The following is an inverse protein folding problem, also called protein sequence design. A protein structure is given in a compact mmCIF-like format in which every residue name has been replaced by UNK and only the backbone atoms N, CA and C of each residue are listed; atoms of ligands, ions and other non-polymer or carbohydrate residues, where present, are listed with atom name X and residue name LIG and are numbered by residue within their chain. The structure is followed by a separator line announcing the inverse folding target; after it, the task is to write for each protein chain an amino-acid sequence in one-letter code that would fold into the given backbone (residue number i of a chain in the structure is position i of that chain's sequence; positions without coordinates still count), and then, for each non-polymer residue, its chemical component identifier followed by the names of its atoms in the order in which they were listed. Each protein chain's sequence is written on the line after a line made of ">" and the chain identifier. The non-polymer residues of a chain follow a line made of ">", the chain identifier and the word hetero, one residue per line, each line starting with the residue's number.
data_IF_024475029635
#
_entry.id   IF_024475029635
#
_cell.length_a   1.000
_cell.length_b   1.000
_cell.length_c   1.000
_cell.angle_alpha   90.00
_cell.angle_beta   90.00
_cell.angle_gamma   90.00
#
_symmetry.space_group_name_H-M   'P 1'
#
loop_
_entity.id
_entity.type
_entity.pdbx_description
1 polymer ?
#
# COMPACT_ATOMS: atom_id res chain seq x y z
N UNK A 1 -2.88 -14.21 -19.12
CA UNK A 1 -1.46 -15.30 -18.18
C UNK A 1 -0.45 -13.99 -18.35
N UNK A 2 -0.43 -12.62 -18.20
CA UNK A 2 0.19 -11.53 -18.38
C UNK A 2 1.67 -11.61 -17.91
N UNK A 3 2.57 -12.01 -18.76
CA UNK A 3 4.33 -12.66 -18.71
C UNK A 3 4.71 -11.23 -17.71
N UNK A 4 5.98 -11.86 -16.95
CA UNK A 4 6.91 -10.75 -16.01
C UNK A 4 7.49 -9.84 -17.22
N UNK A 5 7.83 -9.96 -18.17
CA UNK A 5 8.49 -9.17 -19.34
C UNK A 5 7.53 -8.05 -19.79
N UNK A 6 5.73 -8.54 -19.84
CA UNK A 6 4.99 -6.99 -20.20
C UNK A 6 5.25 -6.24 -19.03
N UNK A 7 5.04 -6.65 -17.63
CA UNK A 7 5.16 -5.58 -16.29
C UNK A 7 5.93 -4.70 -16.31
N UNK A 8 7.68 -5.34 -16.78
CA UNK A 8 8.54 -4.62 -16.93
C UNK A 8 8.77 -3.50 -18.38
N UNK A 9 8.40 -4.14 -19.50
CA UNK A 9 8.10 -2.77 -20.64
C UNK A 9 7.02 -1.93 -20.25
N UNK A 10 6.49 -2.56 -19.71
CA UNK A 10 5.24 -1.16 -19.41
C UNK A 10 5.13 -0.38 -18.32
N UNK A 11 6.15 -0.58 -17.29
CA UNK A 11 7.02 0.46 -16.13
C UNK A 11 7.50 1.08 -16.95
N UNK A 12 8.59 0.87 -18.26
CA UNK A 12 9.55 1.42 -18.77
C UNK A 12 8.94 2.50 -19.54
N UNK A 13 7.65 2.03 -19.86
CA UNK A 13 7.09 2.87 -20.72
C UNK A 13 6.58 4.35 -20.05
N UNK A 14 5.87 3.95 -19.15
CA UNK A 14 5.31 5.20 -17.91
C UNK A 14 5.88 6.28 -17.28
N UNK A 15 7.64 5.72 -17.14
CA UNK A 15 8.81 6.16 -16.94
C UNK A 15 9.41 7.06 -18.07
N UNK A 16 8.74 7.34 -19.11
CA UNK A 16 8.94 7.80 -20.34
C UNK A 16 8.33 8.81 -20.37
N UNK A 17 6.98 8.42 -20.14
CA UNK A 17 5.95 9.67 -20.49
C UNK A 17 5.67 10.85 -19.42
N UNK A 18 6.42 10.34 -18.30
CA UNK A 18 7.15 11.50 -17.20
C UNK A 18 7.98 12.37 -17.38
N UNK A 19 8.22 12.58 -18.83
CA UNK A 19 9.21 13.89 -19.26
C UNK A 19 8.90 14.66 -19.99
N UNK A 20 7.57 14.60 -20.78
CA UNK A 20 7.22 15.74 -21.60
C UNK A 20 5.67 15.79 -21.40
N UNK A 21 5.73 16.99 -21.22
CA UNK A 21 4.12 18.24 -22.06
C UNK A 21 3.15 18.47 -21.49
N UNK A 22 3.26 19.49 -21.00
CA UNK A 22 2.12 20.39 -21.02
C UNK A 22 0.90 20.59 -20.11
N UNK A 23 1.24 21.62 -19.00
CA UNK A 23 0.23 22.29 -18.27
C UNK A 23 -0.86 22.92 -18.93
N UNK A 24 -2.04 22.18 -18.91
CA UNK A 24 -3.14 22.59 -19.15
C UNK A 24 -4.38 22.46 -17.63
N UNK A 25 -4.47 23.97 -17.57
CA UNK A 25 -5.85 24.71 -16.54
C UNK A 25 -7.02 23.81 -16.89
N UNK A 26 -7.48 23.04 -15.54
CA UNK A 26 -8.86 22.59 -15.91
C UNK A 26 -9.44 23.09 -15.00
N UNK A 27 -11.00 23.37 -14.84
CA UNK A 27 -11.75 23.66 -13.58
C UNK A 27 -11.99 22.61 -12.40
N UNK A 28 -12.10 23.23 -11.52
CA UNK A 28 -12.33 22.44 -10.00
C UNK A 28 -14.08 22.63 -10.41
N UNK A 29 -14.87 22.07 -10.55
CA UNK A 29 -16.20 21.06 -10.72
C UNK A 29 -16.38 19.35 -10.95
N UNK A 30 -17.00 19.80 -9.20
CA UNK A 30 -17.57 18.38 -9.25
C UNK A 30 -17.78 17.20 -9.19
N UNK A 31 -17.22 16.54 -7.73
CA UNK A 31 -17.15 14.93 -7.69
C UNK A 31 -17.36 14.99 -6.08
N UNK A 32 -18.38 14.84 -5.89
CA UNK A 32 -18.86 15.34 -4.60
C UNK A 32 -20.17 14.39 -4.28
N UNK A 33 -20.29 13.55 -5.06
CA UNK A 33 -21.55 11.96 -4.94
C UNK A 33 -20.97 10.73 -4.38
N UNK A 34 -21.45 10.11 -3.70
CA UNK A 34 -21.12 9.03 -2.81
C UNK A 34 -20.29 8.17 -3.08
N UNK A 35 -19.25 7.57 -2.62
CA UNK A 35 -18.30 6.70 -3.20
C UNK A 35 -18.61 5.13 -1.93
N UNK A 36 -19.11 4.46 -2.77
CA UNK A 36 -19.66 2.93 -2.60
C UNK A 36 -18.19 2.21 -2.61
N UNK A 37 -17.30 2.56 -2.64
CA UNK A 37 -15.96 1.63 -3.22
C UNK A 37 -14.91 2.43 -2.26
N UNK A 38 -15.25 3.00 -1.13
CA UNK A 38 -14.96 3.45 -0.38
C UNK A 38 -15.14 2.04 1.12
N UNK A 39 -13.81 1.72 1.36
CA UNK A 39 -13.63 1.18 3.27
C UNK A 39 -14.35 2.10 4.07
N UNK A 40 -15.00 1.97 5.39
CA UNK A 40 -15.31 2.50 6.54
C UNK A 40 -13.72 2.82 6.86
N UNK A 41 -13.71 3.93 8.07
CA UNK A 41 -12.51 4.02 8.76
C UNK A 41 -12.55 2.65 9.36
N UNK A 42 -13.62 2.42 10.05
CA UNK A 42 -13.55 1.37 11.25
C UNK A 42 -13.62 0.05 10.55
N UNK A 43 -13.94 -0.19 9.30
CA UNK A 43 -13.35 -1.60 8.48
C UNK A 43 -12.02 -1.11 8.27
N UNK A 44 -11.52 0.05 7.84
CA UNK A 44 -9.81 -0.20 7.73
C UNK A 44 -9.21 -0.42 8.82
N UNK A 45 -9.44 0.26 10.10
CA UNK A 45 -8.70 -0.05 11.29
C UNK A 45 -8.61 -1.92 11.43
N UNK A 46 -9.84 -2.43 11.02
CA UNK A 46 -9.75 -3.77 11.94
C UNK A 46 -8.91 -4.52 10.66
N UNK A 47 -9.35 -4.16 9.52
CA UNK A 47 -8.70 -4.99 8.35
C UNK A 47 -6.74 -5.01 8.59
N UNK A 48 -6.67 -3.55 8.94
CA UNK A 48 -5.02 -3.69 9.05
C UNK A 48 -4.53 -4.14 10.41
N UNK A 49 -5.42 -4.01 11.02
CA UNK A 49 -4.85 -4.83 12.16
C UNK A 49 -5.03 -6.10 12.04
N UNK A 50 -5.60 -7.14 11.26
CA UNK A 50 -5.38 -8.57 10.76
C UNK A 50 -4.16 -8.38 10.03
N UNK A 51 -4.09 -7.55 9.32
CA UNK A 51 -2.52 -7.65 8.15
C UNK A 51 -1.32 -7.59 9.52
N UNK A 52 -1.77 -6.50 10.41
CA UNK A 52 -0.49 -6.74 11.53
C UNK A 52 -0.37 -8.13 12.31
N UNK A 53 -1.64 -8.70 12.32
CA UNK A 53 -1.61 -10.22 13.38
C UNK A 53 -0.91 -11.09 11.83
N UNK A 54 -1.19 -11.44 10.70
CA UNK A 54 -0.98 -11.98 10.02
C UNK A 54 1.07 -11.89 9.55
N UNK A 55 1.16 -10.49 9.64
CA UNK A 55 2.10 -9.95 9.83
C UNK A 55 3.30 -11.19 10.55
N UNK A 56 2.67 -10.48 12.00
CA UNK A 56 3.13 -10.91 13.43
C UNK A 56 3.51 -12.78 13.45
N UNK A 57 2.44 -13.66 12.85
CA UNK A 57 2.67 -15.01 12.71
C UNK A 57 3.35 -15.88 11.67
N UNK A 58 3.89 -14.72 10.72
CA UNK A 58 5.02 -15.01 9.39
C UNK A 58 6.30 -14.71 9.50
N UNK A 59 7.00 -13.55 10.76
CA UNK A 59 7.82 -13.17 11.54
C UNK A 59 7.98 -14.22 12.33
N UNK A 60 7.19 -14.83 13.22
CA UNK A 60 7.58 -15.73 14.31
C UNK A 60 7.59 -17.08 13.34
N UNK A 61 7.18 -17.61 12.34
CA UNK A 61 7.11 -18.76 12.00
C UNK A 61 8.42 -18.68 10.25
N UNK A 62 9.01 -18.17 10.03
CA UNK A 62 9.47 -17.96 8.87
C UNK A 62 10.63 -16.32 8.65
N UNK A 63 10.81 -15.87 9.74
CA UNK A 63 11.47 -14.70 9.46
C UNK A 63 13.00 -14.92 8.62
N UNK A 64 13.48 -15.89 9.36
CA UNK A 64 14.54 -16.28 8.51
C UNK A 64 14.64 -16.35 7.26
N UNK A 65 13.52 -17.08 6.07
CA UNK A 65 13.68 -16.82 4.78
C UNK A 65 13.27 -15.68 4.43
N UNK A 66 13.45 -14.59 5.17
CA UNK A 66 13.44 -13.25 4.06
C UNK A 66 15.16 -12.63 4.31
N UNK A 67 15.41 -12.07 3.56
CA UNK A 67 16.75 -11.10 3.46
C UNK A 67 16.55 -9.97 5.18
N UNK A 68 17.70 -9.54 5.30
CA UNK A 68 17.98 -8.89 6.58
C UNK A 68 17.12 -7.48 6.15
N UNK A 69 17.50 -6.95 5.09
CA UNK A 69 16.60 -5.76 4.75
C UNK A 69 14.95 -5.92 4.60
N UNK A 70 14.65 -6.96 3.92
CA UNK A 70 13.27 -7.48 3.83
C UNK A 70 12.66 -7.50 4.88
N UNK A 71 13.47 -7.97 6.34
CA UNK A 71 12.89 -8.27 7.63
C UNK A 71 13.02 -7.18 8.33
N UNK A 72 13.54 -6.00 8.05
CA UNK A 72 13.82 -4.72 8.55
C UNK A 72 12.43 -4.31 8.18
N UNK A 73 11.76 -3.99 6.61
CA UNK A 73 11.11 -3.38 6.31
C UNK A 73 9.66 -4.02 6.38
N UNK A 74 9.51 -5.61 6.89
CA UNK A 74 8.55 -5.90 7.11
C UNK A 74 8.20 -5.64 9.14
N UNK A 75 9.13 -5.32 9.49
CA UNK A 75 8.90 -4.86 10.91
C UNK A 75 8.54 -3.70 11.16
N UNK A 76 9.25 -3.17 10.41
CA UNK A 76 8.19 -1.17 10.50
C UNK A 76 7.31 -1.37 10.03
N UNK A 77 6.03 -2.29 9.05
CA UNK A 77 5.35 -2.20 8.74
C UNK A 77 4.49 -2.83 9.66
N UNK A 78 4.92 -3.94 10.24
CA UNK A 78 4.16 -4.17 11.73
C UNK A 78 3.88 -3.43 12.67
N UNK A 79 5.10 -3.00 12.93
CA UNK A 79 4.99 -1.38 13.85
C UNK A 79 3.63 0.01 13.65
N UNK A 80 3.64 -0.14 12.34
CA UNK A 80 3.12 1.30 11.93
C UNK A 80 1.25 0.76 11.77
N UNK A 81 1.08 -0.28 11.46
CA UNK A 81 -0.07 -0.94 11.61
C UNK A 81 -0.44 -1.50 12.88
N UNK A 82 -0.29 -1.35 14.30
CA UNK A 82 -0.57 -1.59 15.35
C UNK A 82 -1.80 -1.14 16.01
N UNK A 83 -2.65 -1.37 16.81
CA UNK A 83 -3.86 -0.89 16.87
C UNK A 83 -3.71 0.40 17.39
N UNK A 84 -2.98 0.77 18.53
CA UNK A 84 -2.79 1.68 19.09
C UNK A 84 -2.34 2.83 18.55
N UNK A 85 -1.48 3.00 17.55
CA UNK A 85 -1.31 3.35 16.71
C UNK A 85 -2.33 4.04 15.46
N UNK A 86 -2.87 2.88 15.12
CA UNK A 86 -4.26 3.29 14.02
C UNK A 86 -5.47 4.45 14.49
N UNK A 87 -5.80 3.98 16.00
CA UNK A 87 -6.72 4.89 16.69
C UNK A 87 -6.57 6.50 16.16
N UNK A 88 -5.31 6.75 16.19
CA UNK A 88 -4.41 8.26 15.93
C UNK A 88 -4.03 8.84 14.36
N UNK A 89 -3.74 7.59 13.69
CA UNK A 89 -3.08 8.56 12.55
C UNK A 89 -3.38 8.04 11.07
N UNK A 90 -5.21 7.73 10.97
CA UNK A 90 -5.46 7.24 9.54
C UNK A 90 -5.64 8.86 9.01
N UNK A 91 -5.10 8.75 8.30
CA UNK A 91 -5.11 10.36 7.30
C UNK A 91 -5.78 9.94 5.94
N UNK A 92 -6.65 10.19 5.21
CA UNK A 92 -7.48 9.80 4.49
C UNK A 92 -6.44 10.34 2.96
N UNK A 93 -5.83 9.82 2.20
CA UNK A 93 -5.61 10.32 0.60
C UNK A 93 -6.84 10.96 -0.42
N UNK A 94 -7.18 12.07 -0.13
CA UNK A 94 -8.05 12.29 -1.37
C UNK A 94 -7.50 12.22 -3.30
N UNK A 95 -8.26 11.73 -3.50
CA UNK A 95 -8.20 11.53 -5.17
C UNK A 95 -7.18 11.83 -5.56
N UNK A 96 -6.16 10.72 -6.81
CA UNK A 96 -5.72 11.32 -7.85
C UNK A 96 -4.93 10.28 -8.49
N UNK A 97 -5.08 9.96 -9.82
CA UNK A 97 -4.93 8.62 -10.71
C UNK A 97 -3.91 7.69 -10.51
N UNK A 98 -2.66 8.11 -9.64
CA UNK A 98 -1.88 7.58 -9.56
C UNK A 98 -2.81 5.92 -8.44
N UNK A 99 -3.60 6.67 -7.57
CA UNK A 99 -4.50 5.67 -6.61
C UNK A 99 -5.47 4.61 -8.20
N UNK A 100 -5.81 5.23 -8.91
CA UNK A 100 -6.60 4.36 -10.14
C UNK A 100 -5.53 3.37 -10.06
N UNK A 101 -4.13 3.37 -10.73
CA UNK A 101 -3.93 2.47 -11.41
C UNK A 101 -2.76 1.69 -9.83
N UNK A 102 -2.70 2.34 -8.93
CA UNK A 102 -2.26 1.13 -7.95
C UNK A 102 -3.12 0.42 -7.10
N UNK A 103 -4.67 0.64 -7.38
CA UNK A 103 -5.37 0.21 -7.00
C UNK A 103 -5.54 -1.22 -8.03
N UNK A 104 -5.29 -0.21 -9.60
CA UNK A 104 -5.60 -2.00 -10.32
C UNK A 104 -4.78 -2.73 -10.34
N UNK A 105 -3.43 -2.15 -9.91
CA UNK A 105 -2.23 -2.93 -9.35
C UNK A 105 -1.93 -4.10 -8.59
N UNK A 106 -3.15 -3.98 -7.65
CA UNK A 106 -3.00 -4.11 -6.01
C UNK A 106 -4.48 -5.08 -6.68
N UNK A 107 -4.91 -4.98 -7.51
CA UNK A 107 -5.75 -5.77 -8.01
C UNK A 107 -5.68 -7.18 -8.55
N UNK A 108 -4.82 -6.81 -10.13
CA UNK A 108 -3.86 -7.76 -10.27
C UNK A 108 -3.01 -8.94 -9.77
N UNK A 109 -2.69 -8.51 -8.38
CA UNK A 109 -2.28 -8.96 -7.04
C UNK A 109 -3.42 -9.91 -6.36
N UNK A 110 -4.75 -9.19 -5.45
CA UNK A 110 -5.73 -9.98 -5.16
C UNK A 110 -6.51 -10.90 -6.14
N UNK A 111 -6.63 -10.79 -7.30
CA UNK A 111 -7.32 -11.10 -8.53
C UNK A 111 -7.37 -11.75 -9.70
N UNK A 112 -6.04 -12.31 -9.87
CA UNK A 112 -5.05 -13.00 -10.74
C UNK A 112 -6.46 -13.73 -11.58
N UNK A 113 -7.32 -14.10 -11.51
CA UNK A 113 -8.21 -14.87 -12.66
C UNK A 113 -9.43 -13.70 -13.40
N UNK A 114 -9.19 -12.74 -12.58
CA UNK A 114 -10.11 -11.57 -13.53
C UNK A 114 -9.56 -11.34 -15.02
N UNK A 115 -10.35 -10.73 -15.87
CA UNK A 115 -9.96 -10.33 -17.42
C UNK A 115 -9.42 -9.02 -17.40
N UNK A 116 -8.35 -8.85 -16.79
CA UNK A 116 -7.73 -7.26 -17.04
C UNK A 116 -7.31 -7.09 -18.24
N UNK A 117 -7.43 -7.64 -18.81
CA UNK A 117 -7.12 -6.83 -20.89
C UNK A 117 -8.05 -6.21 -21.25
N UNK A 118 -9.02 -6.30 -20.89
CA UNK A 118 -10.31 -5.57 -21.14
C UNK A 118 -10.43 -4.08 -20.88
N UNK A 119 -9.92 -4.33 -19.09
CA UNK A 119 -9.91 -2.72 -18.37
C UNK A 119 -8.64 -2.33 -19.00
N UNK A 120 -7.11 -2.67 -18.91
CA UNK A 120 -6.21 -2.33 -19.77
C UNK A 120 -6.04 -1.19 -20.65
N UNK A 121 -6.62 -2.32 -21.42
CA UNK A 121 -6.99 -1.36 -23.63
C UNK A 121 -8.11 -0.18 -23.12
N UNK A 122 -8.80 -0.22 -22.41
CA UNK A 122 -9.97 0.71 -22.03
C UNK A 122 -9.44 1.94 -21.50
N UNK A 123 -8.39 1.52 -20.16
CA UNK A 123 -8.02 2.54 -19.45
C UNK A 123 -6.58 3.64 -20.51
N UNK A 124 -5.80 2.87 -21.33
CA UNK A 124 -4.71 3.15 -21.94
C UNK A 124 -5.48 4.21 -22.95
N UNK A 125 -6.61 4.00 -23.64
CA UNK A 125 -7.15 4.96 -24.73
C UNK A 125 -8.28 5.70 -24.01
N UNK A 126 -8.66 5.86 -22.71
CA UNK A 126 -9.56 6.88 -22.55
C UNK A 126 -8.69 8.21 -22.33
N UNK A 127 -9.80 9.40 -21.74
CA UNK A 127 -9.02 10.09 -21.49
C UNK A 127 -9.09 10.18 -19.74
N UNK A 128 -8.26 10.54 -19.00
CA UNK A 128 -7.92 10.93 -17.47
C UNK A 128 -9.55 10.50 -16.55
N UNK A 129 -10.30 11.24 -16.86
CA UNK A 129 -11.69 11.14 -16.22
C UNK A 129 -12.28 10.05 -16.56
N UNK A 130 -12.27 9.83 -18.19
CA UNK A 130 -13.23 8.34 -18.54
C UNK A 130 -12.75 7.16 -18.08
N UNK A 131 -11.21 7.54 -17.81
CA UNK A 131 -10.64 6.04 -17.38
C UNK A 131 -10.75 5.82 -15.98
N UNK A 132 -11.15 7.03 -15.09
CA UNK A 132 -11.30 6.95 -13.59
C UNK A 132 -13.22 6.37 -13.95
N UNK A 133 -13.26 6.84 -14.33
CA UNK A 133 -15.06 6.20 -14.17
C UNK A 133 -15.13 4.72 -14.50
N UNK A 134 -14.41 4.60 -15.50
CA UNK A 134 -14.24 2.80 -15.65
C UNK A 134 -13.97 1.94 -14.98
N UNK A 135 -12.78 2.64 -14.33
CA UNK A 135 -12.52 1.77 -13.38
C UNK A 135 -13.60 1.76 -12.16
N UNK A 136 -13.98 3.11 -11.45
CA UNK A 136 -14.83 2.68 -10.62
C UNK A 136 -16.18 2.02 -10.77
N UNK A 137 -16.60 2.04 -11.53
CA UNK A 137 -17.69 1.09 -12.29
C UNK A 137 -17.34 -0.34 -12.49
N UNK A 138 -16.07 -0.79 -12.94
CA UNK A 138 -15.53 -2.09 -12.73
C UNK A 138 -15.30 -2.53 -11.25
N UNK A 139 -14.40 -1.41 -10.32
CA UNK A 139 -14.86 -1.81 -8.88
C UNK A 139 -16.10 -1.87 -8.36
N UNK A 140 -16.75 -1.34 -8.67
CA UNK A 140 -18.60 -1.63 -8.05
C UNK A 140 -19.05 -2.98 -8.39
N UNK A 141 -19.05 -3.13 -9.93
CA UNK A 141 -19.35 -4.05 -10.19
C UNK A 141 -18.73 -5.97 -9.43
N UNK A 142 -17.45 -5.76 -9.13
CA UNK A 142 -16.62 -6.60 -8.03
C UNK A 142 -16.84 -6.47 -6.84
N UNK A 143 -17.32 -5.63 -6.36
CA UNK A 143 -17.78 -5.26 -4.91
C UNK A 143 -16.59 -4.92 -4.36
N UNK A 144 -15.29 -4.70 -5.24
CA UNK A 144 -13.92 -4.08 -4.73
C UNK A 144 -14.15 -3.50 -3.94
N UNK A 145 -13.62 -3.14 -2.47
CA UNK A 145 -13.73 -1.82 -1.64
C UNK A 145 -12.03 -1.73 -1.66
N UNK A 146 -12.22 -0.22 -1.30
CA UNK A 146 -10.80 0.04 -1.06
C UNK A 146 -10.69 0.98 0.30
N UNK A 147 -9.31 1.17 0.51
CA UNK A 147 -8.63 2.08 1.45
C UNK A 147 -7.39 2.75 1.18
N UNK A 148 -7.02 4.04 1.34
CA UNK A 148 -5.38 4.50 1.33
C UNK A 148 -5.13 5.70 2.57
N UNK A 149 -4.27 5.77 3.07
CA UNK A 149 -3.96 6.78 3.55
C UNK A 149 -2.28 7.12 3.70
N UNK A 150 -1.59 7.29 5.09
CA UNK A 150 -0.64 7.35 5.75
C UNK A 150 -1.13 6.92 6.57
N UNK A 151 0.33 6.30 7.47
CA UNK A 151 0.37 5.64 8.98
C UNK A 151 1.70 6.22 8.89
N UNK A 152 2.09 7.45 9.45
CA UNK A 152 2.88 7.74 10.82
C UNK A 152 3.47 6.65 11.28
N UNK A 153 3.93 6.29 12.17
CA UNK A 153 5.05 5.47 13.34
C UNK A 153 6.05 6.05 14.21
N UNK A 154 6.63 5.41 15.32
CA UNK A 154 7.41 5.69 16.28
C UNK A 154 7.91 4.37 16.39
N UNK A 155 9.41 4.64 16.31
CA UNK A 155 10.40 3.22 16.22
C UNK A 155 11.75 3.43 17.12
N UNK A 156 12.16 2.86 17.89
CA UNK A 156 13.67 2.87 18.44
C UNK A 156 14.74 2.36 17.44
N UNK A 157 15.00 3.22 16.70
CA UNK A 157 16.18 3.27 16.19
C UNK A 157 17.37 2.41 16.48
N UNK A 158 18.49 2.08 15.41
CA UNK A 158 19.64 1.29 16.23
C UNK A 158 20.19 2.02 17.19
N UNK A 159 20.72 2.96 16.54
CA UNK A 159 21.98 4.36 17.47
C UNK A 159 21.28 5.38 17.41
N UNK A 160 19.85 6.05 16.80
CA UNK A 160 19.92 7.41 17.08
C UNK A 160 18.30 7.34 18.35
N UNK A 161 18.45 6.57 18.91
CA UNK A 161 16.70 6.74 20.06
C UNK A 161 15.41 6.45 19.20
N UNK A 162 14.61 7.14 19.77
CA UNK A 162 13.08 7.38 19.38
C UNK A 162 13.39 7.89 17.90
N UNK A 163 12.82 7.30 16.44
CA UNK A 163 12.69 8.11 15.37
C UNK A 163 11.44 7.91 15.16
N UNK A 164 10.68 9.05 14.08
CA UNK A 164 9.42 8.41 12.94
C UNK A 164 9.62 8.32 12.37
N UNK A 165 8.96 7.55 11.32
CA UNK A 165 8.54 7.42 9.83
C UNK A 165 6.98 7.41 9.63
N UNK A 166 7.11 7.53 8.08
CA UNK A 166 5.64 7.66 7.95
C UNK A 166 5.56 6.29 6.31
N UNK A 167 4.19 5.27 6.27
CA UNK A 167 4.09 4.70 5.48
C UNK A 167 2.88 5.28 4.61
N UNK A 168 3.08 5.23 3.35
CA UNK A 168 1.68 5.37 2.29
C UNK A 168 0.86 3.84 2.06
N UNK A 169 -0.24 3.66 2.25
CA UNK A 169 -1.16 2.06 2.51
C UNK A 169 -1.86 2.29 0.98
N UNK A 170 -2.15 1.53 0.79
CA UNK A 170 -3.30 1.11 -0.36
C UNK A 170 -3.82 -0.34 0.50
N UNK A 171 -5.13 -0.43 0.99
CA UNK A 171 -5.75 -1.08 1.28
C UNK A 171 -6.79 -1.88 -0.08
N UNK A 172 -6.93 -3.06 -0.14
CA UNK A 172 -8.27 -3.55 -0.91
C UNK A 172 -8.83 -4.61 -0.49
N UNK A 173 -10.09 -4.97 -0.34
CA UNK A 173 -10.93 -5.43 0.18
C UNK A 173 -12.11 -6.37 -0.88
N UNK A 174 -11.67 -7.30 -1.24
CA UNK A 174 -12.76 -8.39 -2.45
C UNK A 174 -13.73 -9.23 -1.81
N UNK A 175 -14.64 -9.09 -1.30
CA UNK A 175 -15.78 -10.35 -0.74
C UNK A 175 -15.63 -11.40 -1.97
N UNK A 176 -15.96 -12.53 -0.96
CA UNK A 176 -15.96 -14.32 -1.80
C UNK A 176 -17.40 -14.20 -1.36
N UNK A 177 -17.35 -15.79 -1.80
CA UNK A 177 -18.41 -16.55 -1.56
C UNK A 177 -18.00 -16.95 0.63
N UNK A 178 -19.29 -17.33 1.02
CA UNK A 178 -19.48 -17.76 2.03
C UNK A 178 -18.87 -16.70 3.73
N UNK A 179 -19.19 -15.64 3.15
CA UNK A 179 -18.29 -14.54 4.29
C UNK A 179 -16.59 -14.39 4.04
N UNK A 180 -16.26 -14.79 3.29
CA UNK A 180 -14.88 -14.65 3.10
C UNK A 180 -14.42 -13.94 2.09
N UNK A 181 -13.56 -12.94 2.49
CA UNK A 181 -12.87 -11.81 1.24
C UNK A 181 -11.21 -12.53 1.61
N UNK A 182 -11.15 -11.29 0.70
CA UNK A 182 -9.13 -11.36 -0.16
C UNK A 182 -9.08 -9.77 0.76
N UNK A 183 -7.85 -9.99 1.34
CA UNK A 183 -7.21 -8.79 1.19
C UNK A 183 -5.82 -8.84 0.27
N UNK A 184 -5.84 -7.58 -0.01
CA UNK A 184 -3.84 -7.38 -0.56
C UNK A 184 -3.51 -5.68 0.23
N UNK A 185 -2.81 -5.42 0.55
CA UNK A 185 -2.27 -4.31 1.42
C UNK A 185 -0.78 -4.11 0.42
N UNK A 186 -0.82 -2.92 0.12
CA UNK A 186 0.61 -2.49 -0.33
C UNK A 186 0.95 -1.33 0.86
N UNK A 187 2.15 -0.92 0.95
CA UNK A 187 2.62 -0.31 2.31
C UNK A 187 4.13 0.46 1.17
N UNK A 188 4.41 1.78 1.59
CA UNK A 188 5.30 2.22 0.78
C UNK A 188 5.91 3.57 1.69
N UNK A 189 7.38 3.27 1.69
CA UNK A 189 8.37 3.60 2.00
C UNK A 189 8.86 4.53 1.53
N UNK A 190 8.52 6.12 1.05
CA UNK A 190 9.29 7.03 0.04
C UNK A 190 10.64 7.25 0.44
N UNK A 191 11.09 7.56 1.80
CA UNK A 191 12.15 7.60 2.26
C UNK A 191 13.57 6.53 2.63
N UNK A 192 13.84 6.90 3.06
CA UNK A 192 14.96 6.14 3.68
C UNK A 192 14.80 6.38 4.91
N UNK A 193 14.91 5.59 5.60
CA UNK A 193 14.54 5.26 7.05
C UNK A 193 15.96 4.81 7.74
N UNK A 194 15.54 5.12 9.42
CA UNK A 194 17.17 4.88 10.36
C UNK A 194 16.72 3.65 10.35
N UNK A 195 18.02 2.91 10.77
CA UNK A 195 17.62 0.90 11.14
C UNK A 195 17.17 0.75 12.36
N UNK A 196 16.03 0.41 12.45
CA UNK A 196 15.20 -0.35 13.43
C UNK A 196 16.08 -1.24 14.24
N UNK A 197 15.80 -0.53 15.54
CA UNK A 197 16.67 -1.99 16.91
C UNK A 197 16.20 -3.02 16.54
N UNK A 198 16.93 -3.69 17.00
CA UNK A 198 16.01 -5.62 16.66
C UNK A 198 16.42 -5.67 18.26
N UNK A 199 16.31 -4.79 18.93
CA UNK A 199 15.52 -5.35 20.41
C UNK A 199 14.18 -5.35 20.85
N UNK A 200 13.62 -6.46 20.24
CA UNK A 200 12.26 -7.13 20.68
C UNK A 200 12.38 -7.53 22.08
N UNK A 201 11.26 -7.86 23.17
CA UNK A 201 10.97 -8.06 24.46
C UNK A 201 11.17 -9.44 24.26
N UNK A 202 12.12 -9.48 25.54
CA UNK A 202 12.58 -10.82 26.30
C UNK A 202 11.85 -12.20 25.83
N UNK A 203 10.97 -12.47 25.57
CA UNK A 203 10.39 -13.58 25.52
C UNK A 203 10.20 -13.98 23.77
N UNK A 204 10.33 -13.62 22.84
CA UNK A 204 10.55 -13.41 21.05
C UNK A 204 11.58 -12.71 20.44
N UNK A 205 12.80 -13.37 21.20
CA UNK A 205 13.88 -12.92 20.87
C UNK A 205 14.72 -13.10 19.07
N UNK A 206 13.78 -13.20 18.14
CA UNK A 206 15.12 -13.19 16.90
C UNK A 206 15.30 -11.32 16.41
N UNK A 207 16.10 -10.75 16.71
CA UNK A 207 16.27 -9.89 15.94
C UNK A 207 16.56 -9.95 14.57
N UNK A 208 15.61 -9.00 13.93
CA UNK A 208 15.90 -8.96 12.42
C UNK A 208 17.62 -8.93 12.24
N UNK A 209 17.98 -9.71 10.78
CA UNK A 209 19.45 -9.92 11.18
C UNK A 209 20.16 -8.45 10.96
N UNK A 210 20.46 -7.41 12.12
CA UNK A 210 21.18 -6.68 11.77
C UNK A 210 22.67 -6.47 11.77
N UNK A 211 23.30 -7.54 12.14
CA UNK A 211 24.46 -7.51 12.19
C UNK A 211 24.80 -7.88 10.88
N UNK A 212 24.13 -8.60 9.72
CA UNK A 212 24.70 -8.88 8.54
C UNK A 212 24.24 -7.40 7.94
N UNK A 213 23.03 -7.01 7.91
CA UNK A 213 23.10 -5.73 6.91
C UNK A 213 24.10 -4.65 7.38
N UNK A 214 24.64 -4.50 8.92
CA UNK A 214 25.63 -3.44 8.79
C UNK A 214 26.77 -3.74 8.47
N UNK A 215 27.04 -5.32 8.64
CA UNK A 215 28.38 -5.98 7.78
C UNK A 215 28.54 -5.39 6.26
N UNK A 216 27.11 -5.72 5.71
CA UNK A 216 26.77 -5.09 3.76
C UNK A 216 27.41 -3.96 3.90
N UNK A 217 27.01 -2.92 4.99
CA UNK A 217 27.72 -1.99 4.86
C UNK A 217 26.84 -0.75 4.80
N UNK A 218 25.48 -1.05 4.80
CA UNK A 218 24.16 -0.71 5.12
C UNK A 218 23.72 0.58 6.41
N UNK A 219 23.54 1.46 6.26
CA UNK A 219 23.07 2.22 7.36
C UNK A 219 22.45 2.66 7.41
N UNK A 220 20.98 2.32 6.51
CA UNK A 220 19.66 2.86 6.57
C UNK A 220 19.00 1.90 5.40
N UNK A 221 17.80 2.02 5.93
CA UNK A 221 16.42 1.30 5.09
C UNK A 221 16.15 1.88 4.08
N UNK A 222 16.57 1.41 2.86
CA UNK A 222 16.40 1.72 1.68
C UNK A 222 15.04 2.14 1.42
N UNK A 223 14.20 2.68 0.40
CA UNK A 223 12.83 3.02 0.63
C UNK A 223 12.62 1.40 -0.28
N UNK A 224 11.25 1.50 0.18
CA UNK A 224 10.24 0.12 0.35
C UNK A 224 9.49 0.00 -0.19
N UNK A 225 8.81 -0.94 -0.79
CA UNK A 225 7.68 -1.80 -0.78
C UNK A 225 7.51 -2.72 -0.49
N UNK A 226 6.24 -3.13 0.75
CA UNK A 226 5.83 -4.17 1.40
C UNK A 226 4.49 -4.68 0.47
N UNK A 227 4.30 -5.68 0.72
CA UNK A 227 3.07 -6.04 -0.05
C UNK A 227 2.53 -7.18 1.09
N UNK A 228 1.01 -7.48 0.97
CA UNK A 228 0.60 -8.21 2.07
C UNK A 228 -0.74 -9.07 1.16
N UNK A 229 -0.87 -10.30 1.09
CA UNK A 229 -1.67 -10.81 0.46
C UNK A 229 -2.68 -11.83 1.70
N UNK A 230 -3.67 -11.54 1.98
CA UNK A 230 -4.14 -13.06 2.90
C UNK A 230 -5.80 -12.64 2.91
N UNK A 231 -6.69 -13.91 2.79
CA UNK A 231 -7.73 -14.34 3.75
C UNK A 231 -8.50 -13.85 4.82
N UNK A 232 -9.59 -13.26 4.72
CA UNK A 232 -10.59 -13.04 6.36
C UNK A 232 -12.04 -13.72 6.35
N UNK A 233 -12.34 -13.88 6.86
CA UNK A 233 -14.21 -14.26 7.35
C UNK A 233 -14.25 -13.81 8.08
N UNK A 234 -15.57 -12.70 7.69
CA UNK A 234 -16.36 -11.89 8.36
C UNK A 234 -17.05 -12.62 9.45
N UNK A 235 -17.27 -12.12 10.52
CA UNK A 235 -18.08 -13.16 11.53
C UNK A 235 -18.38 -12.33 12.82
N UNK A 236 -19.67 -11.80 12.83
CA UNK A 236 -20.15 -10.97 14.08
C UNK A 236 -20.06 -9.72 13.56
N UNK A 237 -19.98 -9.52 12.70
CA UNK A 237 -19.52 -7.84 12.68
C UNK A 237 -18.13 -7.54 12.40
N UNK A 238 -16.92 -8.31 12.52
CA UNK A 238 -15.94 -8.74 12.78
C UNK A 238 -14.85 -9.10 11.43
N UNK A 239 -13.85 -9.09 11.15
CA UNK A 239 -13.33 -9.83 11.03
C UNK A 239 -12.06 -10.79 11.79
N UNK A 240 -12.27 -12.17 10.94
CA UNK A 240 -10.76 -12.87 11.46
C UNK A 240 -10.34 -13.64 10.06
N UNK A 241 -8.95 -13.82 10.72
CA UNK A 241 -8.01 -14.27 9.44
C UNK A 241 -8.70 -15.59 9.22
N UNK A 242 -8.95 -15.98 7.92
CA UNK A 242 -9.01 -17.11 7.36
C UNK A 242 -7.67 -17.90 7.40
N UNK A 243 -7.42 -19.16 7.95
CA UNK A 243 -6.12 -19.40 8.13
C UNK A 243 -6.11 -20.49 6.82
N UNK A 244 -7.28 -20.84 5.95
CA UNK A 244 -7.50 -21.15 4.73
C UNK A 244 -6.56 -20.83 3.21
N UNK A 245 -6.70 -19.79 3.23
CA UNK A 245 -5.58 -18.22 2.42
C UNK A 245 -4.37 -18.33 3.15
N UNK A 246 -3.51 -18.60 2.11
CA UNK A 246 -1.71 -18.81 2.78
C UNK A 246 -1.45 -16.90 2.44
N UNK A 247 -0.60 -16.89 3.79
CA UNK A 247 -0.53 -14.86 3.85
C UNK A 247 0.94 -15.16 3.11
N UNK A 248 0.94 -14.63 1.90
CA UNK A 248 2.00 -14.14 0.86
C UNK A 248 1.97 -12.46 1.72
N UNK A 249 3.69 -12.11 1.76
CA UNK A 249 4.46 -10.97 2.05
C UNK A 249 5.45 -10.89 0.79
N UNK A 250 5.79 -10.10 0.00
CA UNK A 250 6.69 -9.49 -0.97
C UNK A 250 7.49 -8.25 -0.93
N UNK A 251 8.35 -8.22 -0.46
CA UNK A 251 9.23 -6.78 -0.54
C UNK A 251 9.84 -6.66 -1.51
N UNK A 252 10.37 -5.44 -1.62
CA UNK A 252 10.55 -5.04 -3.04
C UNK A 252 11.57 -3.78 -2.34
N UNK A 253 12.69 -3.00 -2.62
CA UNK A 253 13.25 -2.08 -3.02
C UNK A 253 13.68 -1.41 -4.27
N UNK A 254 12.73 -0.42 -4.91
CA UNK A 254 12.71 -0.07 -6.28
C UNK A 254 13.68 1.21 -6.23
N UNK A 255 14.09 1.43 -7.37
CA UNK A 255 14.95 2.99 -7.27
C UNK A 255 13.99 4.19 -6.97
N UNK A 256 13.10 3.99 -7.81
CA UNK A 256 11.63 5.20 -6.76
C UNK A 256 10.35 4.33 -6.68
N UNK A 257 10.26 4.63 -5.44
CA UNK A 257 8.65 4.20 -4.94
C UNK A 257 7.74 5.34 -4.93
N UNK A 258 6.62 5.01 -5.69
CA UNK A 258 5.42 5.22 -6.21
C UNK A 258 5.23 6.73 -4.94
N UNK A 259 4.85 8.26 -4.97
CA UNK A 259 4.28 8.42 -4.23
C UNK A 259 2.71 8.85 -4.60
N UNK A 260 2.14 8.48 -3.72
CA UNK A 260 0.07 8.16 -3.46
C UNK A 260 -0.26 9.19 -3.10
N UNK A 261 0.60 10.42 -2.48
CA UNK A 261 -0.05 11.56 -2.46
C UNK A 261 -0.99 12.47 -3.51
N UNK A 262 -2.18 12.78 -3.15
CA UNK A 262 -2.70 14.01 -3.67
C UNK A 262 -1.62 15.06 -4.24
N UNK A 263 -1.23 15.69 -5.59
CA UNK A 263 -0.23 16.73 -6.22
C UNK A 263 -0.79 17.80 -5.15
N UNK A 264 0.03 18.22 -4.34
CA UNK A 264 -0.51 20.12 -3.51
C UNK A 264 -0.48 20.64 -4.83
N UNK A 265 -1.69 21.50 -4.97
CA UNK A 265 -2.04 22.34 -6.14
C UNK A 265 -1.48 23.55 -5.10
N UNK A 266 -0.72 24.33 -5.73
CA UNK A 266 0.28 25.58 -5.19
C UNK A 266 -0.67 26.52 -5.14
N UNK A 267 -1.45 27.18 -4.51
CA UNK A 267 -2.29 28.48 -4.59
C UNK A 267 -1.82 29.38 -4.20
N UNK A 268 -0.60 29.68 -5.30
CA UNK A 268 0.77 30.83 -5.27
C UNK A 268 0.11 31.85 -6.30
N UNK A 269 -1.09 31.57 -7.16
CA UNK A 269 -1.41 32.93 -8.22
C UNK A 269 -2.02 34.03 -7.51
N UNK A 270 -1.37 34.88 -7.48
CA UNK A 270 -1.79 36.44 -7.23
C UNK A 270 -3.04 36.93 -7.19
N UNK A 271 -4.00 36.98 -6.95
CA UNK A 271 -5.12 37.70 -6.93
C UNK A 271 -4.63 39.46 -6.57
N UNK A 272 -4.46 39.73 -7.54
CA UNK A 272 -4.48 41.12 -7.57
C UNK A 272 -6.04 41.59 -7.80
N UNK A 273 -6.21 42.49 -6.51
CA UNK A 273 -7.69 43.31 -6.80
C UNK A 273 -7.17 43.99 -7.17
N UNK A 274 -8.32 44.62 -8.12
CA UNK A 274 -8.31 45.95 -8.84
C UNK A 274 -8.88 46.85 -7.58
#
# INVERSE_FOLDING_TARGET
>A
MVTRKFLKKFLGLILLSSIGGAALFLPQTGLAESFQISLSKTDTELLLNKVQGAISEKISSDLFTFKPEEQAAIFLVRKSTRKGFLDFCITKLTKDIAKAYLRALLFLYAAPDLNLKAIFDKLESASRKAALQELEDWLNQNQIKTASGELDFSYDSYEKGQQKGTLQYILTFRPLKNQKAEIATEFYSLKSLELISSRGSISIGSPWDIYTYIDEGKTKIDPFIVRVKMGVEEKYGSYVWDKSFPVNIEVEFPNEVPDIRPEKVSLSGKIKLA
#
